data_IF_980859646482
#
_entry.id   IF_980859646482
#
_cell.length_a   1.000
_cell.length_b   1.000
_cell.length_c   1.000
_cell.angle_alpha   90.00
_cell.angle_beta   90.00
_cell.angle_gamma   90.00
#
_symmetry.space_group_name_H-M   'P 1'
#
loop_
_entity.id
_entity.type
_entity.pdbx_description
1 polymer ?
#
# COMPACT_ATOMS: atom_id res chain seq x y z
N UNK A 1 -6.60 0.51 16.48
CA UNK A 1 -7.37 0.68 15.31
C UNK A 1 -7.50 2.34 15.01
N UNK A 2 -6.60 2.78 14.46
CA UNK A 2 -6.71 4.42 14.14
C UNK A 2 -7.64 4.82 12.35
N UNK A 3 -8.34 5.73 12.46
CA UNK A 3 -9.23 6.72 11.61
C UNK A 3 -7.77 6.69 10.23
N UNK A 4 -8.24 6.79 9.21
CA UNK A 4 -7.14 7.40 8.27
C UNK A 4 -8.03 8.84 8.10
N UNK A 5 -7.57 9.87 7.73
CA UNK A 5 -8.03 11.02 7.04
C UNK A 5 -7.06 11.87 6.40
N UNK A 6 -7.63 12.72 5.70
CA UNK A 6 -7.40 13.21 4.50
C UNK A 6 -7.75 15.20 4.66
N UNK A 7 -6.61 15.94 4.34
CA UNK A 7 -6.96 17.07 4.14
C UNK A 7 -8.06 17.57 3.29
N UNK A 8 -8.32 18.68 2.64
CA UNK A 8 -9.00 19.11 1.63
C UNK A 8 -7.68 19.24 0.50
N UNK A 9 -6.56 19.35 0.56
CA UNK A 9 -5.89 19.86 -0.09
C UNK A 9 -5.34 18.10 -1.10
N UNK A 10 -5.62 16.98 -0.73
CA UNK A 10 -5.93 15.90 -0.61
C UNK A 10 -6.68 15.67 -2.27
N UNK A 11 -7.47 16.17 -2.45
CA UNK A 11 -8.89 15.92 -3.34
C UNK A 11 -8.13 15.80 -4.83
N UNK A 12 -8.61 14.77 -5.42
CA UNK A 12 -8.42 15.00 -6.73
C UNK A 12 -6.50 14.26 -7.12
N UNK A 13 -5.76 13.73 -6.16
CA UNK A 13 -4.82 13.90 -5.84
C UNK A 13 -5.02 12.00 -5.74
N UNK A 14 -3.37 11.84 -5.98
CA UNK A 14 -3.39 10.16 -5.18
C UNK A 14 -3.61 9.55 -3.81
N UNK A 15 -3.35 10.65 -2.82
CA UNK A 15 -3.84 10.78 -1.90
C UNK A 15 -5.56 10.03 -1.70
N UNK A 16 -6.15 10.80 -2.08
CA UNK A 16 -7.48 10.70 -1.99
C UNK A 16 -7.62 9.11 -2.84
N UNK A 17 -6.59 8.65 -3.83
CA UNK A 17 -6.78 7.30 -4.18
C UNK A 17 -6.59 6.45 -3.10
N UNK A 18 -5.36 6.93 -2.32
CA UNK A 18 -4.70 5.59 -1.05
C UNK A 18 -5.96 5.56 -0.11
N UNK A 19 -6.60 6.50 0.22
CA UNK A 19 -7.77 6.68 1.29
C UNK A 19 -8.88 5.88 0.67
N UNK A 20 -9.73 5.99 -0.31
CA UNK A 20 -10.10 5.06 -0.53
C UNK A 20 -10.25 3.76 -1.00
N UNK A 21 -9.26 3.66 -1.16
CA UNK A 21 -8.60 1.93 -1.34
C UNK A 21 -8.84 1.27 0.25
N UNK A 22 -8.04 2.08 1.09
CA UNK A 22 -8.07 1.92 2.70
C UNK A 22 -10.07 1.89 3.24
N UNK A 23 -10.49 2.44 2.68
CA UNK A 23 -12.03 2.73 2.96
C UNK A 23 -12.58 1.45 2.95
N UNK A 24 -12.49 1.18 1.44
CA UNK A 24 -13.66 0.07 0.74
C UNK A 24 -12.41 -0.88 0.72
N UNK A 25 -11.79 -1.24 1.51
CA UNK A 25 -10.82 -2.56 1.45
C UNK A 25 -10.61 -3.28 2.44
N UNK A 26 -10.85 -4.33 3.11
CA UNK A 26 -11.01 -5.04 3.75
C UNK A 26 -9.55 -5.76 4.74
N UNK A 27 -8.52 -4.95 3.77
CA UNK A 27 -7.29 -5.81 4.09
C UNK A 27 -6.46 -4.58 3.44
N UNK A 28 -5.45 -4.36 3.94
CA UNK A 28 -4.07 -3.45 3.23
C UNK A 28 -3.10 -3.63 4.10
N UNK A 29 -2.02 -3.60 3.41
CA UNK A 29 -0.51 -3.17 3.89
C UNK A 29 -0.34 -1.70 4.22
N UNK A 30 0.37 -1.09 4.83
CA UNK A 30 1.11 -0.22 5.25
C UNK A 30 2.25 0.66 5.50
N UNK A 31 2.94 0.77 5.09
CA UNK A 31 4.60 1.40 4.76
C UNK A 31 4.96 2.55 5.23
N UNK A 32 5.68 2.68 6.34
CA UNK A 32 6.21 4.29 6.63
C UNK A 32 7.49 3.89 6.26
N UNK A 33 8.10 4.84 5.23
CA UNK A 33 9.49 4.84 5.10
C UNK A 33 10.50 6.19 5.27
N UNK A 34 11.68 6.71 5.65
CA UNK A 34 12.09 7.43 5.81
C UNK A 34 12.80 8.40 4.39
N UNK A 35 12.88 7.85 3.66
CA UNK A 35 13.14 8.14 2.31
C UNK A 35 11.84 8.88 1.45
N UNK A 36 12.31 9.55 0.11
CA UNK A 36 11.16 10.00 -0.57
C UNK A 36 10.46 8.86 -1.53
N UNK A 37 9.26 9.29 -2.31
CA UNK A 37 8.16 8.08 -1.91
C UNK A 37 8.62 7.31 -3.42
N UNK A 38 9.79 7.69 -4.60
CA UNK A 38 10.88 6.41 -4.95
C UNK A 38 11.54 5.98 -4.37
N UNK A 39 12.32 6.01 -3.85
CA UNK A 39 13.25 4.66 -2.79
C UNK A 39 12.46 4.09 -2.02
N UNK A 40 10.87 4.26 -1.22
CA UNK A 40 9.94 3.55 -0.70
C UNK A 40 9.59 3.00 -1.43
N UNK A 41 8.91 2.99 -2.88
CA UNK A 41 8.47 2.26 -3.75
C UNK A 41 10.03 0.89 -4.32
N UNK A 42 10.90 1.72 -4.56
CA UNK A 42 12.14 0.67 -4.88
C UNK A 42 12.41 -0.30 -3.80
N UNK A 43 11.72 0.34 -2.63
CA UNK A 43 12.29 -0.81 -1.20
C UNK A 43 11.47 -2.07 -1.71
N UNK A 44 9.93 -1.35 -1.78
CA UNK A 44 9.06 -2.07 -2.27
C UNK A 44 9.21 -3.68 -3.15
N UNK A 45 9.21 -2.73 -4.30
CA UNK A 45 9.69 -3.99 -5.17
C UNK A 45 10.98 -4.82 -4.89
N UNK A 46 12.12 -4.60 -4.05
CA UNK A 46 13.33 -4.94 -3.96
C UNK A 46 12.54 -5.98 -2.69
N UNK A 47 12.01 -5.52 -2.19
CA UNK A 47 10.93 -7.09 -0.86
C UNK A 47 10.69 -7.43 -1.61
N UNK A 48 9.84 -7.18 -2.48
CA UNK A 48 8.52 -8.09 -3.00
C UNK A 48 9.05 -8.30 -4.58
N UNK A 49 9.91 -8.58 -5.31
CA UNK A 49 10.19 -8.43 -6.86
C UNK A 49 8.86 -8.77 -7.78
N UNK A 50 8.26 -9.85 -7.15
CA UNK A 50 6.77 -10.33 -8.25
C UNK A 50 6.17 -8.67 -7.96
N UNK A 51 5.93 -7.94 -7.37
CA UNK A 51 5.26 -6.79 -8.21
C UNK A 51 5.63 -6.08 -8.95
N UNK A 52 7.34 -6.09 -9.59
CA UNK A 52 7.81 -5.68 -10.52
C UNK A 52 7.77 -6.14 -11.74
N UNK A 53 7.54 -7.70 -12.04
CA UNK A 53 7.00 -8.61 -13.38
C UNK A 53 6.25 -8.07 -13.55
N UNK A 54 4.66 -7.46 -13.44
CA UNK A 54 4.11 -7.36 -14.12
C UNK A 54 3.30 -6.07 -13.86
N UNK A 55 3.45 -4.92 -14.47
CA UNK A 55 2.66 -3.99 -13.70
C UNK A 55 2.63 -2.63 -14.20
N UNK A 56 1.42 -1.51 -13.66
CA UNK A 56 0.98 -0.35 -14.49
C UNK A 56 1.07 0.46 -13.55
N UNK A 57 1.69 1.65 -14.25
CA UNK A 57 1.72 2.72 -13.71
C UNK A 57 0.18 3.51 -13.99
N UNK A 58 -0.31 3.90 -13.31
CA UNK A 58 -1.56 4.86 -14.10
C UNK A 58 -1.66 6.45 -13.63
N UNK A 59 -2.23 7.39 -14.57
CA UNK A 59 -2.30 8.76 -14.72
C UNK A 59 -2.03 9.17 -13.41
N UNK A 60 -2.64 8.67 -12.35
CA UNK A 60 -2.66 9.33 -10.86
C UNK A 60 -1.47 9.02 -10.34
N UNK A 61 -0.69 8.20 -10.56
CA UNK A 61 0.66 7.80 -10.16
C UNK A 61 0.17 6.18 -9.38
N UNK A 62 -1.37 5.88 -9.33
CA UNK A 62 -1.12 4.31 -8.72
C UNK A 62 -0.60 3.12 -9.31
N UNK A 63 -0.13 2.28 -8.86
CA UNK A 63 0.50 1.24 -9.01
C UNK A 63 -0.46 0.15 -9.55
N UNK A 64 -0.89 -1.00 -10.43
CA UNK A 64 -1.50 -2.03 -10.28
C UNK A 64 -0.45 -2.76 -10.34
N UNK A 65 0.28 -4.28 -9.61
CA UNK A 65 0.84 -4.97 -9.96
C UNK A 65 -0.02 -6.45 -10.10
N UNK A 66 0.49 -7.00 -11.28
CA UNK A 66 -0.35 -8.36 -11.62
C UNK A 66 0.16 -9.64 -11.36
N UNK A 67 -0.32 -10.15 -10.65
CA UNK A 67 0.20 -11.27 -10.49
C UNK A 67 -0.71 -12.89 -10.83
N UNK A 68 -0.26 -13.94 -11.12
CA UNK A 68 -1.21 -15.37 -11.72
C UNK A 68 -2.33 -15.71 -10.90
N UNK A 69 -2.73 -15.05 -9.72
CA UNK A 69 -3.57 -15.10 -8.86
C UNK A 69 -4.74 -14.06 -8.40
N UNK A 70 -3.63 -12.77 -8.32
CA UNK A 70 -4.29 -11.39 -7.63
C UNK A 70 -4.01 -10.67 -8.32
N UNK A 71 -4.21 -9.53 -8.43
CA UNK A 71 -3.43 -8.11 -8.15
C UNK A 71 -3.56 -7.09 -6.69
N UNK A 72 -2.37 -6.55 -7.39
CA UNK A 72 -2.17 -5.20 -5.65
C UNK A 72 -2.45 -3.88 -6.58
N UNK A 73 -2.84 -3.49 -6.03
CA UNK A 73 -3.67 -1.82 -6.33
C UNK A 73 -2.54 -1.46 -5.23
N UNK A 74 -2.11 -0.19 -4.98
CA UNK A 74 -0.37 0.50 -4.54
C UNK A 74 -0.38 1.89 -5.07
N UNK A 75 0.16 2.63 -4.00
CA UNK A 75 1.05 3.79 -4.52
C UNK A 75 1.73 4.50 -3.27
N UNK A 76 2.84 5.42 -3.41
CA UNK A 76 3.38 6.03 -2.39
C UNK A 76 2.96 7.22 -2.67
N UNK A 77 2.98 7.96 -1.36
CA UNK A 77 2.95 9.89 -1.14
C UNK A 77 4.02 10.20 -0.59
N UNK A 78 4.51 11.19 -0.56
CA UNK A 78 5.28 12.17 0.29
C UNK A 78 4.80 13.08 1.80
N UNK A 79 5.38 12.83 2.92
CA UNK A 79 4.94 13.82 3.82
C UNK A 79 6.34 14.01 4.55
N UNK A 80 6.46 15.42 5.44
CA UNK A 80 6.87 15.97 5.87
C UNK A 80 8.12 15.00 6.57
N UNK A 81 7.91 14.36 7.01
CA UNK A 81 8.89 13.03 7.76
C UNK A 81 9.51 12.00 6.63
N UNK A 82 9.19 11.64 5.67
CA UNK A 82 9.11 10.37 4.61
C UNK A 82 8.46 10.87 3.76
N UNK A 83 7.83 8.95 3.44
CA UNK A 83 7.20 8.62 2.73
C UNK A 83 6.10 7.32 3.20
N UNK A 84 4.82 6.94 2.26
CA UNK A 84 3.92 6.97 3.55
C UNK A 84 3.51 5.61 1.93
N UNK A 85 3.42 4.20 1.93
CA UNK A 85 2.66 3.42 0.75
C UNK A 85 1.40 2.25 1.65
N UNK A 86 0.90 2.45 0.75
CA UNK A 86 -0.45 1.62 0.72
C UNK A 86 -0.43 0.39 -0.31
N UNK A 87 -0.74 -0.57 0.32
CA UNK A 87 -1.01 -1.75 -0.70
C UNK A 87 -1.81 -2.53 -0.59
N UNK A 88 -2.66 -2.95 -1.18
CA UNK A 88 -4.13 -3.44 -1.34
C UNK A 88 -3.76 -4.63 -2.83
N UNK A 89 -4.38 -5.85 -1.99
CA UNK A 89 -4.52 -6.90 -2.52
C UNK A 89 -6.21 -7.22 -2.93
N UNK A 90 -6.62 -7.96 -4.52
CA UNK A 90 -7.42 -8.07 -4.90
C UNK A 90 -7.62 -9.08 -5.51
N UNK A 91 -8.01 -10.48 -5.45
CA UNK A 91 -8.83 -11.47 -6.22
C UNK A 91 -8.65 -11.35 -7.85
N UNK A 92 -7.95 -11.73 -8.53
CA UNK A 92 -8.42 -11.54 -9.96
C UNK A 92 -9.86 -11.84 -10.43
N UNK A 93 -10.40 -13.44 -10.25
CA UNK A 93 -11.58 -13.86 -10.60
C UNK A 93 -12.62 -13.41 -9.17
N UNK A 94 -13.96 -13.32 -9.72
CA UNK A 94 -14.79 -13.25 -8.62
C UNK A 94 -15.56 -14.80 -8.02
N UNK A 95 -15.22 -15.58 -8.49
CA UNK A 95 -15.13 -17.19 -8.24
C UNK A 95 -14.16 -17.61 -7.72
N UNK A 96 -12.84 -17.00 -7.61
CA UNK A 96 -12.04 -17.71 -6.82
C UNK A 96 -11.96 -18.33 -5.69
N UNK A 97 -11.48 -19.38 -5.21
CA UNK A 97 -11.35 -19.15 -3.42
C UNK A 97 -10.23 -18.29 -3.01
N UNK A 98 -10.80 -17.95 -2.12
CA UNK A 98 -9.76 -17.00 -0.99
C UNK A 98 -8.75 -17.44 -0.89
N UNK A 99 -8.52 -19.07 0.06
CA UNK A 99 -7.83 -19.19 0.43
C UNK A 99 -6.21 -19.85 -0.95
N UNK A 100 -7.39 -19.49 -2.15
CA UNK A 100 -6.54 -20.06 -3.05
C UNK A 100 -5.29 -19.08 -3.03
N UNK A 101 -5.79 -17.42 -3.99
CA UNK A 101 -4.56 -16.33 -3.77
C UNK A 101 -3.85 -16.07 -2.60
N UNK A 102 -4.50 -16.13 -1.17
CA UNK A 102 -4.09 -15.80 0.02
C UNK A 102 -2.95 -16.48 0.37
N UNK A 103 -2.66 -17.53 0.21
CA UNK A 103 -1.11 -18.33 0.09
C UNK A 103 -0.80 -17.83 -0.43
N UNK A 104 -0.54 -17.40 -1.89
CA UNK A 104 0.58 -16.50 -2.82
C UNK A 104 0.62 -15.09 -2.24
N UNK A 105 -0.47 -14.52 -2.01
CA UNK A 105 -0.08 -13.22 -1.03
C UNK A 105 0.72 -12.94 -0.39
N UNK A 106 0.39 -14.03 0.02
CA UNK A 106 0.90 -13.99 1.91
C UNK A 106 3.06 -14.28 1.50
N UNK A 107 3.62 -15.38 0.54
CA UNK A 107 4.27 -15.61 0.42
C UNK A 107 4.98 -14.91 -0.41
N UNK A 108 4.48 -13.79 -1.36
CA UNK A 108 4.93 -13.53 -2.34
C UNK A 108 5.30 -12.16 -2.29
N UNK A 109 4.05 -11.37 -1.23
CA UNK A 109 4.14 -9.89 -0.95
C UNK A 109 4.17 -9.97 0.45
N UNK A 110 3.28 -10.12 1.35
CA UNK A 110 3.02 -9.70 2.62
C UNK A 110 4.30 -10.48 3.46
N UNK A 111 4.77 -11.22 3.41
CA UNK A 111 5.64 -11.61 4.12
C UNK A 111 6.94 -10.86 3.97
N UNK A 112 7.37 -10.54 2.80
CA UNK A 112 8.76 -9.79 2.25
C UNK A 112 8.20 -8.95 2.38
N UNK A 113 7.54 -8.19 2.51
CA UNK A 113 7.19 -6.17 2.64
C UNK A 113 7.03 -6.25 3.83
N UNK A 114 6.55 -7.28 5.23
CA UNK A 114 6.82 -7.42 6.59
C UNK A 114 8.00 -7.32 6.77
N UNK A 115 8.94 -8.34 6.19
CA UNK A 115 10.59 -8.09 6.55
C UNK A 115 11.34 -7.02 6.69
N UNK A 116 10.64 -5.55 5.92
CA UNK A 116 10.97 -4.40 5.84
C UNK A 116 11.15 -3.31 7.39
N UNK A 117 10.11 -4.50 8.04
CA UNK A 117 9.82 -4.00 9.92
C UNK A 117 11.54 -3.83 10.00
N UNK A 118 12.21 -2.76 11.09
CA UNK A 118 13.09 -2.67 11.58
C UNK A 118 13.97 -2.48 10.59
N UNK A 119 14.11 -1.92 9.56
CA UNK A 119 15.22 -2.05 8.42
C UNK A 119 14.95 -0.46 8.12
N UNK A 120 14.98 -0.05 8.95
CA UNK A 120 14.26 1.82 8.46
C UNK A 120 12.94 2.08 8.15
N UNK A 121 12.32 0.85 7.68
CA UNK A 121 10.75 0.97 7.95
C UNK A 121 9.94 0.81 9.21
N UNK A 122 8.92 1.48 9.15
CA UNK A 122 7.64 0.95 9.79
C UNK A 122 6.29 0.22 8.79
N UNK A 123 6.21 -1.07 9.02
CA UNK A 123 5.13 -1.86 8.16
C UNK A 123 4.17 -2.32 9.12
N UNK A 124 2.89 -1.94 8.72
CA UNK A 124 1.44 -2.37 9.43
C UNK A 124 0.53 -2.73 8.50
N UNK A 125 -0.96 -2.81 8.74
CA UNK A 125 -1.94 -3.38 8.18
C UNK A 125 -2.95 -2.40 8.53
N UNK A 126 -4.18 -2.35 7.87
CA UNK A 126 -5.69 -1.77 7.94
C UNK A 126 -6.55 -2.30 7.16
N UNK A 127 -7.57 -1.68 7.13
CA UNK A 127 -8.77 -1.74 6.07
C UNK A 127 -9.85 -1.39 6.58
N UNK A 128 -10.92 -1.49 6.23
CA UNK A 128 -12.39 -0.57 6.24
C UNK A 128 -12.51 0.79 6.86
N UNK A 129 -11.79 1.27 6.28
CA UNK A 129 -10.98 3.14 7.05
C UNK A 129 -10.36 3.13 8.45
N UNK A 130 -9.12 2.01 8.55
CA UNK A 130 -8.52 2.13 9.67
C UNK A 130 -7.63 1.76 9.27
N UNK A 131 -6.29 2.10 9.90
CA UNK A 131 -4.98 1.59 10.02
C UNK A 131 -4.60 0.86 11.64
N UNK A 132 -3.65 0.49 11.84
CA UNK A 132 -3.27 -0.18 12.35
C UNK A 132 -1.69 0.10 13.27
N UNK A 133 -1.11 1.46 12.78
CA UNK A 133 -0.37 2.32 13.20
C UNK A 133 -0.60 4.05 13.30
N UNK A 134 -0.57 4.52 14.47
CA UNK A 134 -1.18 5.70 14.82
C UNK A 134 -0.30 6.84 14.29
N UNK A 135 1.04 6.95 14.09
CA UNK A 135 2.13 7.40 13.51
C UNK A 135 1.86 7.45 12.19
N UNK A 136 1.40 6.55 11.26
CA UNK A 136 0.92 6.24 9.67
C UNK A 136 -0.18 6.75 10.00
N UNK A 137 -0.88 6.83 10.56
CA UNK A 137 -2.54 7.51 10.20
C UNK A 137 -2.23 8.93 10.58
N UNK A 138 -1.46 9.51 11.71
CA UNK A 138 -1.05 11.02 11.63
C UNK A 138 -0.55 11.66 10.64
N UNK A 139 0.48 10.72 10.09
CA UNK A 139 1.29 11.43 9.05
C UNK A 139 0.57 11.40 7.65
N UNK A 140 -0.39 10.55 7.18
CA UNK A 140 -1.23 10.97 6.17
C UNK A 140 -1.91 11.75 6.04
N UNK A 141 -2.43 12.13 7.11
CA UNK A 141 -3.58 13.41 7.02
C UNK A 141 -2.62 14.40 6.70
N UNK A 142 -1.06 14.72 6.48
CA UNK A 142 -0.72 15.74 5.95
C UNK A 142 0.63 15.24 4.67
N UNK A 143 -0.06 14.05 4.03
CA UNK A 143 0.65 13.32 3.22
C UNK A 143 0.50 14.78 1.59
N UNK A 144 1.37 14.95 0.73
CA UNK A 144 1.20 15.42 -0.51
C UNK A 144 1.99 14.59 -1.81
N UNK A 145 1.82 15.09 -2.58
CA UNK A 145 1.92 13.92 -4.13
C UNK A 145 3.42 14.85 -4.41
#
# INVERSE_FOLDING_TARGET
MFSLTIGAHAHGTRIESLYRLVDASGLVITIQGPGDPAGTAGAVFAAAPRLSDDHEVRENGMIVSTLAQFRVLWGVVGHPGGSLAILTPFSLYETQDRRDWISHFIRDVLDPVKALDGRGFRVGGGGNGTVSDSAFASAFAYAYV
#
